data_IF_836099905622
#
_entry.id   IF_836099905622
#
_cell.length_a   1.000
_cell.length_b   1.000
_cell.length_c   1.000
_cell.angle_alpha   90.00
_cell.angle_beta   90.00
_cell.angle_gamma   90.00
#
_symmetry.space_group_name_H-M   'P 1'
#
loop_
_entity.id
_entity.type
_entity.pdbx_description
1 polymer ?
#
# COMPACT_ATOMS: atom_id res chain seq x y z
N UNK A 1 4.28 -9.16 -18.25
CA UNK A 1 4.88 -9.71 -17.12
C UNK A 1 3.82 -10.22 -15.98
N UNK A 2 3.35 -11.34 -15.66
CA UNK A 2 1.91 -11.79 -14.91
C UNK A 2 3.03 -12.23 -13.93
N UNK A 3 2.35 -11.56 -12.47
CA UNK A 3 2.36 -12.23 -11.07
C UNK A 3 2.49 -13.45 -11.37
N UNK A 4 3.28 -14.69 -10.40
CA UNK A 4 3.11 -16.13 -10.67
C UNK A 4 2.13 -16.05 -9.29
N UNK A 5 1.99 -15.79 -8.12
CA UNK A 5 1.16 -15.50 -7.22
C UNK A 5 -0.17 -15.53 -7.00
N UNK A 6 -0.45 -14.30 -8.00
CA UNK A 6 -2.06 -13.06 -8.04
C UNK A 6 -2.65 -13.16 -9.60
N UNK A 7 -1.87 -13.41 -10.45
CA UNK A 7 -1.80 -14.29 -12.30
C UNK A 7 -1.91 -12.64 -12.66
N UNK A 8 -1.91 -11.33 -11.68
CA UNK A 8 -1.71 -9.95 -12.04
C UNK A 8 -0.75 -9.75 -13.63
N UNK A 9 -1.04 -9.53 -14.93
CA UNK A 9 -0.62 -9.26 -15.82
C UNK A 9 -0.27 -8.03 -15.83
N UNK A 10 0.92 -7.42 -15.82
CA UNK A 10 0.91 -5.83 -16.00
C UNK A 10 1.01 -5.25 -16.67
N UNK A 11 1.39 -5.87 -18.23
CA UNK A 11 1.28 -5.51 -19.75
C UNK A 11 0.16 -4.77 -19.71
N UNK A 12 -1.24 -5.79 -19.62
CA UNK A 12 -2.77 -5.80 -20.45
C UNK A 12 -2.93 -4.77 -19.36
N UNK A 13 -2.80 -4.24 -18.45
CA UNK A 13 -3.78 -2.82 -17.62
C UNK A 13 -2.98 -2.04 -18.20
N UNK A 14 -4.36 -1.22 -18.59
CA UNK A 14 -5.23 -0.15 -19.05
C UNK A 14 -4.88 0.82 -17.90
N UNK A 15 -4.03 2.00 -17.57
CA UNK A 15 -4.24 3.42 -16.73
C UNK A 15 -5.60 3.13 -16.15
N UNK A 16 -6.86 3.37 -16.67
CA UNK A 16 -8.09 3.44 -16.14
C UNK A 16 -8.29 2.48 -14.82
N UNK A 17 -7.74 1.00 -15.21
CA UNK A 17 -8.01 -0.06 -14.42
C UNK A 17 -6.80 0.16 -13.12
N UNK A 18 -6.02 0.53 -13.47
CA UNK A 18 -4.59 0.61 -12.35
C UNK A 18 -5.43 1.91 -11.42
N UNK A 19 -6.36 2.47 -11.62
CA UNK A 19 -6.56 3.90 -10.80
C UNK A 19 -7.82 2.82 -9.94
N UNK A 20 -9.14 2.05 -10.81
CA UNK A 20 -9.73 1.60 -10.26
C UNK A 20 -9.68 0.63 -9.07
N UNK A 21 -8.48 -0.15 -9.67
CA UNK A 21 -8.03 -0.92 -8.62
C UNK A 21 -7.33 -0.26 -7.40
N UNK A 22 -6.28 0.16 -7.45
CA UNK A 22 -5.91 1.36 -6.29
C UNK A 22 -6.79 1.57 -5.35
N UNK A 23 -7.76 2.20 -5.85
CA UNK A 23 -8.84 2.42 -5.34
C UNK A 23 -9.69 1.55 -4.60
N UNK A 24 -9.69 0.72 -5.15
CA UNK A 24 -10.70 -0.89 -4.49
C UNK A 24 -9.80 -1.48 -3.62
N UNK A 25 -8.19 -0.79 -3.56
CA UNK A 25 -7.43 -1.94 -2.97
C UNK A 25 -7.35 -1.91 -1.52
N UNK A 26 -7.78 -0.56 -0.67
CA UNK A 26 -7.98 -0.47 1.31
C UNK A 26 -9.03 -1.35 1.43
N UNK A 27 -10.23 -1.57 0.69
CA UNK A 27 -10.76 -2.10 0.95
C UNK A 27 -10.95 -3.95 1.94
N UNK A 28 -9.93 -4.27 0.89
CA UNK A 28 -9.33 -5.64 1.18
C UNK A 28 -8.40 -5.97 2.32
N UNK A 29 -8.16 -5.11 3.39
CA UNK A 29 -7.41 -4.63 4.35
C UNK A 29 -8.45 -4.59 5.58
N UNK A 30 -9.28 -3.59 5.02
CA UNK A 30 -10.36 -3.03 6.26
C UNK A 30 -10.87 -4.13 7.06
N UNK A 31 -11.58 -5.44 6.33
CA UNK A 31 -11.98 -6.91 7.01
C UNK A 31 -10.98 -7.03 7.86
N UNK A 32 -10.21 -7.87 7.38
CA UNK A 32 -9.11 -8.84 8.20
C UNK A 32 -8.63 -7.51 9.69
N UNK A 33 -8.50 -6.14 9.25
CA UNK A 33 -7.70 -5.26 10.85
C UNK A 33 -8.99 -4.86 11.45
N UNK A 34 -9.98 -5.42 11.05
CA UNK A 34 -11.29 -4.43 12.25
C UNK A 34 -11.91 -5.49 12.56
N UNK A 35 -11.94 -7.00 11.60
CA UNK A 35 -12.56 -7.93 12.16
C UNK A 35 -12.26 -9.54 11.98
N UNK A 36 -11.77 -9.68 13.40
CA UNK A 36 -11.09 -11.00 13.70
C UNK A 36 -12.08 -11.86 13.50
N UNK A 37 -12.15 -13.09 12.71
CA UNK A 37 -12.30 -14.22 12.85
C UNK A 37 -12.92 -14.78 14.73
N UNK A 38 -14.02 -15.95 14.53
CA UNK A 38 -14.54 -16.37 15.75
C UNK A 38 -13.58 -16.86 16.47
N UNK A 39 -12.71 -16.28 18.29
CA UNK A 39 -12.36 -16.87 18.65
C UNK A 39 -10.24 -16.61 18.69
N UNK A 40 -10.26 -15.38 17.41
CA UNK A 40 -8.96 -14.60 17.20
C UNK A 40 -9.23 -13.61 17.81
N UNK A 41 -7.93 -12.99 18.41
CA UNK A 41 -7.85 -11.39 18.97
C UNK A 41 -6.74 -10.70 18.38
N UNK A 42 -6.52 -9.60 18.67
CA UNK A 42 -5.63 -8.83 17.78
C UNK A 42 -4.28 -9.12 17.94
N UNK A 43 -4.02 -9.70 18.84
CA UNK A 43 -2.26 -10.39 18.86
C UNK A 43 -2.15 -11.49 17.49
N UNK A 44 -3.07 -11.81 16.78
CA UNK A 44 -2.77 -12.22 15.52
C UNK A 44 -2.26 -11.81 14.57
N UNK A 45 -2.59 -10.42 14.71
CA UNK A 45 -2.10 -9.25 14.08
C UNK A 45 -0.90 -8.83 13.94
N UNK A 46 -0.55 -8.99 15.20
CA UNK A 46 0.99 -8.56 15.83
C UNK A 46 1.99 -10.10 15.37
N UNK A 47 1.67 -11.30 15.39
CA UNK A 47 2.25 -12.41 15.11
C UNK A 47 3.23 -12.48 13.96
N UNK A 48 4.36 -12.44 13.98
CA UNK A 48 5.26 -12.74 13.02
C UNK A 48 5.11 -13.97 12.26
N UNK A 49 4.97 -14.78 11.81
CA UNK A 49 5.05 -16.26 11.26
C UNK A 49 6.34 -17.07 11.15
N UNK A 50 6.62 -16.19 10.94
CA UNK A 50 8.33 -16.78 10.96
C UNK A 50 9.38 -15.38 11.03
N UNK A 51 10.37 -15.57 11.32
CA UNK A 51 11.66 -14.54 11.79
C UNK A 51 11.99 -13.65 10.82
N UNK A 52 11.74 -14.12 9.66
CA UNK A 52 11.94 -13.04 8.26
C UNK A 52 10.60 -13.23 7.48
N UNK A 53 9.82 -13.04 8.70
CA UNK A 53 8.08 -12.71 7.49
C UNK A 53 8.09 -11.41 8.89
N UNK A 54 7.33 -10.40 8.09
CA UNK A 54 6.36 -9.75 8.77
C UNK A 54 5.07 -10.08 9.17
N UNK A 55 4.73 -9.71 10.18
CA UNK A 55 3.03 -9.41 10.67
C UNK A 55 2.52 -8.91 9.86
N UNK A 56 1.17 -9.46 10.10
CA UNK A 56 -0.34 -9.07 8.78
C UNK A 56 -0.36 -7.20 9.32
N UNK A 57 -0.07 -6.86 10.91
CA UNK A 57 -0.23 -5.54 11.19
C UNK A 57 1.11 -4.69 10.29
N UNK A 58 2.32 -5.33 10.21
CA UNK A 58 3.48 -4.94 9.32
C UNK A 58 3.56 -4.85 8.14
N UNK A 59 3.08 -5.56 6.95
CA UNK A 59 2.66 -5.46 6.16
C UNK A 59 1.06 -4.66 5.24
N UNK A 60 0.16 -4.48 6.67
CA UNK A 60 -0.94 -3.18 6.17
C UNK A 60 -0.44 -1.63 6.40
N UNK A 61 0.81 -1.59 7.11
CA UNK A 61 1.20 -0.25 7.37
C UNK A 61 2.25 -0.15 6.21
N UNK A 62 2.93 -1.09 5.54
CA UNK A 62 3.89 -0.75 4.37
C UNK A 62 3.03 -0.73 3.29
N UNK A 63 1.97 -1.42 3.22
CA UNK A 63 1.14 -0.95 2.04
C UNK A 63 0.29 0.32 1.99
N UNK A 64 0.55 0.66 3.05
CA UNK A 64 -0.35 2.24 3.77
C UNK A 64 0.78 3.02 3.14
N UNK A 65 2.15 3.27 3.38
CA UNK A 65 3.16 3.62 3.31
C UNK A 65 3.82 3.89 1.85
N UNK A 66 3.72 3.02 1.28
CA UNK A 66 3.58 2.56 0.05
C UNK A 66 2.84 3.63 -1.06
N UNK A 67 1.15 3.54 -0.69
CA UNK A 67 0.44 4.43 -1.22
C UNK A 67 0.87 5.98 -1.13
N UNK A 68 0.99 6.58 0.42
CA UNK A 68 1.68 7.69 0.32
C UNK A 68 2.70 8.16 -0.53
N UNK A 69 4.02 7.02 -0.79
CA UNK A 69 5.08 7.54 -1.58
C UNK A 69 4.56 7.88 -2.59
N UNK A 70 4.02 7.07 -3.33
CA UNK A 70 3.74 6.85 -4.68
C UNK A 70 3.07 7.88 -5.15
N UNK A 71 2.17 8.43 -4.44
CA UNK A 71 1.55 9.70 -4.42
C UNK A 71 2.15 10.59 -4.83
N UNK A 72 3.02 10.70 -4.10
CA UNK A 72 4.17 12.36 -3.64
C UNK A 72 5.49 12.06 -5.00
N UNK A 73 5.05 10.50 -5.47
CA UNK A 73 6.22 10.19 -6.61
C UNK A 73 5.69 10.68 -7.92
N UNK A 74 4.27 10.91 -7.93
CA UNK A 74 3.75 10.68 -9.59
C UNK A 74 3.98 12.13 -9.77
N UNK A 75 3.52 13.16 -8.48
CA UNK A 75 3.76 14.35 -8.69
C UNK A 75 5.14 15.14 -8.45
N UNK A 76 5.89 14.00 -8.18
CA UNK A 76 7.91 14.77 -8.58
C UNK A 76 8.06 14.27 -9.97
N UNK A 77 7.43 13.49 -10.47
CA UNK A 77 7.75 12.45 -11.88
C UNK A 77 7.39 13.84 -12.86
N UNK A 78 5.81 14.56 -12.50
CA UNK A 78 5.39 15.63 -13.84
C UNK A 78 5.66 16.53 -13.37
N UNK A 79 6.74 16.86 -12.42
CA UNK A 79 6.98 18.04 -12.24
C UNK A 79 8.99 18.19 -12.52
N UNK A 80 9.35 17.12 -12.60
CA UNK A 80 10.54 17.51 -12.65
C UNK A 80 11.30 16.49 -14.03
N UNK A 81 12.36 17.08 -14.07
CA UNK A 81 12.85 16.41 -15.62
C UNK A 81 13.79 15.85 -14.58
N UNK A 82 14.19 14.39 -14.90
CA UNK A 82 15.01 13.34 -14.14
C UNK A 82 15.04 13.60 -12.58
N UNK A 83 13.46 12.96 -11.84
CA UNK A 83 13.44 13.05 -10.22
C UNK A 83 14.34 12.02 -9.78
N UNK A 84 14.83 12.48 -8.71
CA UNK A 84 15.39 11.06 -7.74
C UNK A 84 14.27 10.75 -6.62
N UNK A 85 13.55 9.38 -6.94
CA UNK A 85 12.95 8.97 -6.15
C UNK A 85 13.88 7.93 -5.03
N UNK A 86 14.01 8.90 -3.86
CA UNK A 86 14.37 8.98 -2.57
C UNK A 86 13.70 8.01 -1.68
N UNK A 87 13.77 7.17 -0.72
CA UNK A 87 13.19 6.40 0.21
C UNK A 87 13.97 4.86 1.28
N UNK A 88 12.85 5.34 2.35
CA UNK A 88 14.00 4.07 3.14
C UNK A 88 13.59 3.04 2.42
N UNK A 89 14.60 1.78 2.33
CA UNK A 89 14.15 0.75 2.82
C UNK A 89 12.90 -0.08 3.13
N UNK A 90 11.79 -1.16 2.58
CA UNK A 90 10.90 -1.68 3.84
C UNK A 90 10.99 -1.61 5.28
N UNK A 91 12.28 -2.21 5.66
CA UNK A 91 12.76 -2.68 7.04
C UNK A 91 12.79 -1.56 7.58
N UNK A 92 13.89 -0.36 7.27
CA UNK A 92 14.06 0.88 7.79
C UNK A 92 12.77 1.62 8.13
N UNK A 93 12.10 1.35 7.08
CA UNK A 93 10.55 2.04 7.51
C UNK A 93 9.58 1.56 8.39
N UNK A 94 9.69 0.24 8.42
CA UNK A 94 8.84 -0.71 9.28
C UNK A 94 9.29 -0.25 10.58
N UNK A 95 10.91 -0.43 11.15
CA UNK A 95 11.54 -0.11 12.36
C UNK A 95 11.62 1.18 12.87
N UNK A 96 11.66 2.38 12.12
CA UNK A 96 11.70 3.89 12.25
C UNK A 96 9.84 3.98 13.14
N UNK A 97 8.67 3.58 12.01
CA UNK A 97 7.67 4.08 12.14
C UNK A 97 7.19 3.04 13.27
N UNK A 98 7.34 1.94 13.82
CA UNK A 98 7.39 1.09 14.46
C UNK A 98 5.75 0.25 14.33
N UNK A 99 5.90 0.19 12.49
CA UNK A 99 4.53 -0.74 12.39
C UNK A 99 3.56 -1.54 12.86
N UNK A 100 4.41 -2.58 14.11
CA UNK A 100 3.75 -3.37 14.61
C UNK A 100 3.18 -3.04 15.95
N UNK A 101 3.40 -2.08 16.14
CA UNK A 101 2.85 -0.98 17.41
C UNK A 101 1.90 -0.19 17.20
N UNK A 102 1.51 0.19 16.12
CA UNK A 102 0.56 1.13 15.19
C UNK A 102 -1.20 0.36 15.81
N UNK A 103 -2.36 1.46 15.78
CA UNK A 103 -3.59 0.51 15.95
C UNK A 103 -3.82 -0.17 14.64
N UNK A 104 -4.17 -1.04 14.42
CA UNK A 104 -4.90 -1.49 13.49
C UNK A 104 -6.16 -1.19 12.59
N UNK A 105 -6.86 -0.10 13.50
CA UNK A 105 -8.05 0.49 13.42
C UNK A 105 -7.39 1.98 12.14
N UNK A 106 -7.04 2.63 12.79
CA UNK A 106 -5.82 3.87 12.32
C UNK A 106 -5.35 3.39 10.91
N UNK A 107 -4.56 2.08 11.19
CA UNK A 107 -3.63 1.66 9.83
C UNK A 107 -4.52 1.61 8.72
N UNK A 108 -5.76 0.65 8.64
CA UNK A 108 -6.80 0.53 7.98
C UNK A 108 -7.34 2.02 7.21
N UNK A 109 -7.55 2.67 8.29
CA UNK A 109 -8.24 3.86 7.46
C UNK A 109 -7.59 4.70 7.01
N UNK A 110 -6.10 5.26 7.73
CA UNK A 110 -5.22 5.86 6.69
C UNK A 110 -4.75 5.31 5.49
N UNK A 111 -4.95 3.89 5.15
CA UNK A 111 -4.45 3.12 4.20
C UNK A 111 -5.74 3.63 2.98
N UNK A 112 -6.46 3.34 3.21
CA UNK A 112 -8.19 4.18 2.48
C UNK A 112 -7.37 5.61 1.97
N UNK A 113 -7.61 6.10 2.82
CA UNK A 113 -7.09 7.72 2.96
C UNK A 113 -5.78 8.22 1.36
N UNK A 114 -5.13 7.25 1.35
CA UNK A 114 -3.78 7.36 0.94
C UNK A 114 -4.42 6.26 -0.21
N UNK A 115 -4.94 5.79 -0.62
CA UNK A 115 -5.06 4.73 -1.94
C UNK A 115 -6.11 5.88 -2.64
N UNK A 116 -7.36 6.72 -2.02
CA UNK A 116 -8.01 7.81 -2.69
C UNK A 116 -6.97 8.66 -3.15
N UNK A 117 -5.76 9.55 -2.44
CA UNK A 117 -5.14 10.07 -2.60
C UNK A 117 -3.70 9.64 -3.50
N UNK A 118 -3.13 8.37 -4.08
CA UNK A 118 -3.07 7.98 -5.11
C UNK A 118 -3.75 7.44 -6.40
N UNK A 119 -5.10 7.07 -5.88
CA UNK A 119 -6.08 6.95 -7.27
C UNK A 119 -6.21 8.28 -7.91
N UNK A 120 -6.21 9.33 -7.13
CA UNK A 120 -6.62 10.97 -7.72
C UNK A 120 -5.30 11.57 -8.10
N UNK A 121 -4.40 10.85 -7.87
CA UNK A 121 -2.85 12.11 -8.44
C UNK A 121 -2.52 10.98 -9.66
N UNK A 122 -2.75 9.40 -9.68
CA UNK A 122 -2.58 8.77 -11.12
C UNK A 122 -3.53 9.00 -12.25
N UNK A 123 -5.31 9.19 -11.76
CA UNK A 123 -6.05 10.04 -12.48
C UNK A 123 -5.86 11.53 -12.79
N UNK A 124 -4.92 12.14 -12.38
CA UNK A 124 -4.51 13.50 -12.80
C UNK A 124 -3.31 13.79 -13.83
N UNK A 125 -2.38 12.16 -14.08
CA UNK A 125 -1.79 11.86 -15.17
C UNK A 125 -2.55 12.20 -16.31
N UNK A 126 -1.55 13.17 -17.01
CA UNK A 126 -2.05 13.64 -18.55
C UNK A 126 -1.92 11.91 -19.31
N UNK A 127 -2.58 12.13 -20.81
CA UNK A 127 -2.36 10.90 -21.91
C UNK A 127 -0.95 10.73 -22.06
N UNK A 128 -0.39 11.25 -22.33
CA UNK A 128 1.57 11.86 -22.35
C UNK A 128 2.11 11.35 -20.86
N UNK A 129 1.57 10.87 -20.24
CA UNK A 129 2.59 11.05 -18.88
C UNK A 129 2.87 9.53 -18.50
N UNK A 130 1.82 8.71 -18.89
CA UNK A 130 2.13 7.36 -18.78
C UNK A 130 2.97 6.94 -19.57
#
# INVERSE_FOLDING_TARGET
MSCPECGLDYESMPPADAVVAVRGFARRYRAPLSRLLPGEDETVLRTRPALETWSALEYAAHVRDVFGRYAAWVDLVLSEDRPVLEGPTPDEAAVAGRYNEQAPAEVAEELARRAEALAAALEAVPDDGW
#
